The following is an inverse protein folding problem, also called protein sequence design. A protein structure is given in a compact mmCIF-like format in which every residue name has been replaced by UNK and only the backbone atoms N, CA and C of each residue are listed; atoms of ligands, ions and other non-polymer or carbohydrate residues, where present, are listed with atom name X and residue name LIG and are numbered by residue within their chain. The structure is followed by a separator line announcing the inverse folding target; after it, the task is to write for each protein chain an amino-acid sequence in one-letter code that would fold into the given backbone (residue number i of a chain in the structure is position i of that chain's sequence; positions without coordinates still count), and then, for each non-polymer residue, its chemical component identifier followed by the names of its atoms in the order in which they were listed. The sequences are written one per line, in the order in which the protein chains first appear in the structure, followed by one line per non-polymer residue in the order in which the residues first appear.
data_IF_115765250219
#
_entry.id   IF_115765250219
#
_cell.length_a   1.000
_cell.length_b   1.000
_cell.length_c   1.000
_cell.angle_alpha   90.00
_cell.angle_beta   90.00
_cell.angle_gamma   90.00
#
_symmetry.space_group_name_H-M   'P 1'
#
loop_
_entity.id
_entity.type
_entity.pdbx_description
1 polymer ?
#
# COMPACT_ATOMS: atom_id res chain seq x y z
N UNK A 1 -13.17 -21.10 5.84
CA UNK A 1 -12.53 -21.49 4.23
C UNK A 1 -11.42 -20.25 4.07
N UNK A 2 -10.33 -20.28 4.11
CA UNK A 2 -9.22 -19.53 3.85
C UNK A 2 -9.39 -18.63 2.69
N UNK A 3 -9.22 -17.24 3.41
CA UNK A 3 -8.55 -16.41 1.45
C UNK A 3 -7.70 -17.09 1.39
N UNK A 4 -7.30 -16.87 -0.19
CA UNK A 4 -5.81 -16.90 -0.50
C UNK A 4 -5.50 -15.77 -0.68
N UNK A 5 -3.98 -16.01 0.28
CA UNK A 5 -3.33 -14.99 0.59
C UNK A 5 -2.88 -13.88 -0.48
N UNK A 6 -2.05 -14.19 -1.81
CA UNK A 6 -2.05 -13.72 -2.43
C UNK A 6 -2.82 -12.72 -3.13
N UNK A 7 -3.79 -12.40 -3.80
CA UNK A 7 -5.25 -11.78 -3.90
C UNK A 7 -5.18 -10.77 -2.85
N UNK A 8 -5.18 -11.22 -1.35
CA UNK A 8 -5.70 -10.36 -1.09
C UNK A 8 -4.33 -9.38 -0.24
N UNK A 9 -3.23 -9.25 -0.55
CA UNK A 9 -1.80 -9.21 -0.28
C UNK A 9 -2.22 -8.04 -1.93
N UNK A 10 -2.42 -8.81 -2.78
CA UNK A 10 -2.77 -7.52 -4.05
C UNK A 10 -3.43 -6.42 -4.19
N UNK A 11 -4.70 -7.05 -3.32
CA UNK A 11 -6.21 -6.14 -2.69
C UNK A 11 -5.16 -4.83 -2.16
N UNK A 12 -4.08 -5.43 -0.79
CA UNK A 12 -4.03 -4.25 -0.37
C UNK A 12 -2.51 -3.24 -0.46
N UNK A 13 -2.23 -4.03 -1.45
CA UNK A 13 -1.29 -2.90 -2.36
C UNK A 13 -1.98 -2.20 -3.08
N UNK A 14 -2.95 -2.52 -3.39
CA UNK A 14 -3.71 -1.35 -4.47
C UNK A 14 -4.40 -0.37 -3.82
N UNK A 15 -4.68 -0.88 -2.03
CA UNK A 15 -5.36 0.30 -1.24
C UNK A 15 -4.26 1.10 -0.28
N UNK A 16 -3.11 0.67 -0.43
CA UNK A 16 -2.06 1.33 -0.02
C UNK A 16 -1.53 2.69 -1.08
N UNK A 17 -1.39 2.16 -2.65
CA UNK A 17 -0.70 2.90 -3.96
C UNK A 17 -2.29 3.96 -3.61
N UNK A 18 -3.44 3.44 -3.61
CA UNK A 18 -4.34 4.86 -3.39
C UNK A 18 -4.43 5.65 -2.14
N UNK A 19 -4.01 4.98 -1.19
CA UNK A 19 -3.23 5.89 0.00
C UNK A 19 -2.27 6.54 -0.24
N UNK A 20 -1.45 6.40 -1.02
CA UNK A 20 -0.01 7.03 -1.61
C UNK A 20 -0.98 8.60 -2.05
N UNK A 21 -1.78 7.75 -3.09
CA UNK A 21 -2.35 9.43 -4.02
C UNK A 21 -3.41 10.11 -3.01
N UNK A 22 -4.36 9.58 -1.68
CA UNK A 22 -4.98 10.24 -1.18
C UNK A 22 -3.88 11.15 -0.22
N UNK A 23 -3.05 10.87 0.66
CA UNK A 23 -2.08 11.51 0.82
C UNK A 23 -1.65 12.90 0.47
N UNK A 24 -1.09 12.35 -1.44
CA UNK A 24 -0.32 13.19 -1.71
C UNK A 24 -1.57 14.75 -1.98
N UNK A 25 -2.69 13.85 -2.14
CA UNK A 25 -3.40 14.94 -2.36
C UNK A 25 -3.97 15.77 -1.21
N UNK A 26 -3.91 15.14 0.06
CA UNK A 26 -4.15 15.95 1.33
C UNK A 26 -2.98 16.83 1.57
N UNK A 27 -1.70 16.52 1.28
CA UNK A 27 -0.46 17.32 1.23
C UNK A 27 -0.20 18.51 0.64
N UNK A 28 -0.72 18.50 -0.70
CA UNK A 28 -0.68 19.27 -1.92
C UNK A 28 -1.51 20.52 -1.13
N UNK A 29 -3.06 20.17 -1.04
CA UNK A 29 -3.82 20.52 -0.35
C UNK A 29 -3.82 21.38 0.66
N UNK A 30 -2.77 20.74 1.69
CA UNK A 30 -2.71 22.06 2.65
C UNK A 30 -1.39 22.81 2.40
N UNK A 31 -0.84 22.64 1.17
CA UNK A 31 0.27 23.33 1.17
C UNK A 31 -0.10 24.41 0.48
N UNK A 32 -1.43 24.64 -0.19
CA UNK A 32 -1.51 25.18 -1.34
C UNK A 32 -1.46 25.02 -2.56
N UNK A 33 -0.51 23.95 -3.11
CA UNK A 33 -0.20 23.34 -4.23
C UNK A 33 -0.91 22.56 -5.06
N UNK A 34 -2.14 22.21 -4.73
CA UNK A 34 -3.03 21.64 -5.14
C UNK A 34 -3.42 21.92 -6.56
N UNK A 35 -3.43 20.94 -7.15
CA UNK A 35 -3.35 21.55 -8.70
C UNK A 35 -2.92 22.65 -9.76
N UNK A 36 -1.72 23.04 -8.88
CA UNK A 36 -0.98 23.76 -9.64
C UNK A 36 0.51 23.42 -9.51
N UNK A 37 0.80 22.38 -8.97
CA UNK A 37 1.95 21.71 -8.69
C UNK A 37 2.14 20.36 -10.03
N UNK A 38 3.00 19.94 -11.29
CA UNK A 38 3.13 19.35 -11.96
C UNK A 38 3.49 17.87 -11.18
N UNK A 39 2.56 16.02 -11.00
CA UNK A 39 3.46 15.47 -10.38
C UNK A 39 3.82 14.24 -10.99
N UNK A 40 3.40 14.67 -12.32
CA UNK A 40 4.27 13.81 -13.60
C UNK A 40 5.10 14.63 -14.14
N UNK A 41 6.53 14.09 -13.60
CA UNK A 41 8.05 14.81 -14.18
C UNK A 41 8.16 14.26 -15.42
N UNK A 42 8.39 15.13 -16.27
CA UNK A 42 8.37 14.86 -17.52
C UNK A 42 7.22 14.97 -18.29
N UNK A 43 5.97 14.78 -18.13
CA UNK A 43 5.22 14.72 -18.53
C UNK A 43 4.56 16.26 -19.32
N UNK A 44 3.72 16.69 -20.89
CA UNK A 44 3.23 16.98 -21.59
C UNK A 44 2.15 17.33 -21.23
N UNK A 45 1.58 16.96 -20.71
CA UNK A 45 -0.35 16.86 -19.82
C UNK A 45 -0.16 17.67 -19.01
N UNK A 46 -1.32 18.89 -19.22
CA UNK A 46 -1.75 19.50 -18.42
C UNK A 46 -2.12 19.31 -16.70
N UNK A 47 -0.90 20.53 -15.93
CA UNK A 47 -1.08 19.93 -14.42
C UNK A 47 -2.64 19.39 -14.15
N UNK A 48 -3.63 20.13 -14.50
CA UNK A 48 -4.85 19.89 -13.93
C UNK A 48 -5.27 18.42 -14.56
N UNK A 49 -4.81 18.14 -15.83
CA UNK A 49 -4.93 16.96 -16.29
C UNK A 49 -4.31 15.66 -15.82
N UNK A 50 -2.99 15.79 -15.09
CA UNK A 50 -2.37 14.89 -13.97
C UNK A 50 -2.97 14.59 -12.98
N UNK A 51 -3.79 15.59 -12.35
CA UNK A 51 -4.37 15.47 -11.12
C UNK A 51 -5.40 14.75 -11.41
N UNK A 52 -6.56 14.86 -12.22
CA UNK A 52 -7.80 13.98 -12.51
C UNK A 52 -7.15 12.58 -13.07
N UNK A 53 -6.06 12.64 -13.74
CA UNK A 53 -5.69 11.11 -13.84
C UNK A 53 -5.58 10.30 -12.58
N UNK A 54 -4.70 10.77 -11.74
CA UNK A 54 -4.12 10.31 -10.42
C UNK A 54 -5.20 9.94 -9.90
N UNK A 55 -5.96 11.23 -9.00
CA UNK A 55 -7.53 10.56 -9.13
C UNK A 55 -7.80 9.45 -9.63
N UNK A 56 -8.77 9.14 -10.51
CA UNK A 56 -9.36 8.45 -11.68
C UNK A 56 -8.29 7.08 -11.22
N UNK A 57 -7.24 7.07 -11.04
CA UNK A 57 -6.40 6.14 -11.35
C UNK A 57 -6.56 5.47 -9.62
N UNK A 58 -6.70 6.67 -8.69
CA UNK A 58 -6.77 5.61 -6.98
C UNK A 58 -7.94 5.41 -6.88
N UNK A 59 -8.79 5.88 -7.54
CA UNK A 59 -10.31 5.35 -7.38
C UNK A 59 -10.39 3.68 -8.29
N UNK A 60 -9.82 3.63 -9.26
CA UNK A 60 -9.90 2.68 -9.94
C UNK A 60 -9.05 1.30 -9.33
N UNK A 61 -8.10 1.77 -8.81
CA UNK A 61 -7.72 0.84 -7.93
C UNK A 61 -8.34 0.57 -6.59
N UNK A 62 -8.86 1.22 -5.73
CA UNK A 62 -10.12 0.92 -4.46
C UNK A 62 -10.72 0.40 -5.39
N UNK A 63 -11.46 0.46 -6.67
CA UNK A 63 -12.00 -0.90 -7.39
C UNK A 63 -11.96 -2.00 -7.37
N UNK A 64 -10.38 -1.93 -8.01
CA UNK A 64 -10.15 -3.16 -8.52
C UNK A 64 -9.77 -3.91 -7.01
N UNK A 65 -9.12 -3.79 -5.83
CA UNK A 65 -9.31 -4.04 -4.69
C UNK A 65 -10.18 -4.49 -3.94
N UNK A 66 -11.14 -3.89 -4.12
CA UNK A 66 -12.49 -4.45 -3.43
C UNK A 66 -12.89 -5.79 -4.56
N UNK A 67 -13.03 -5.80 -5.99
CA UNK A 67 -13.60 -6.80 -6.64
C UNK A 67 -12.45 -7.64 -6.32
N UNK A 68 -11.30 -7.87 -6.14
CA UNK A 68 -10.24 -8.93 -5.65
C UNK A 68 -10.74 -9.18 -4.62
N UNK A 69 -10.75 -8.88 -3.58
CA UNK A 69 -11.09 -9.08 -1.87
C UNK A 69 -12.57 -9.70 -2.11
N UNK A 70 -13.49 -9.57 -2.75
CA UNK A 70 -15.18 -10.23 -3.39
C UNK A 70 -15.04 -11.31 -4.38
N UNK A 71 -13.46 -11.50 -4.88
CA UNK A 71 -13.06 -12.52 -5.95
C UNK A 71 -13.86 -12.35 -7.29
N UNK A 72 -14.70 -11.20 -7.23
CA UNK A 72 -14.60 -11.04 -9.11
C UNK A 72 -13.66 -10.88 -9.68
N UNK A 73 -14.44 -11.97 -11.37
CA UNK A 73 -13.13 -12.25 -11.75
C UNK A 73 -12.44 -11.18 -13.02
N UNK A 74 -13.53 -9.88 -12.73
CA UNK A 74 -12.99 -8.75 -13.25
C UNK A 74 -11.70 -8.22 -12.87
N UNK A 75 -12.11 -8.21 -11.91
CA UNK A 75 -10.89 -7.59 -10.70
C UNK A 75 -9.37 -7.48 -11.23
N UNK A 76 -9.56 -9.12 -11.99
CA UNK A 76 -7.76 -9.53 -12.07
C UNK A 76 -7.56 -8.63 -13.72
N UNK A 77 -8.42 -8.74 -14.54
CA UNK A 77 -8.73 -8.13 -15.78
C UNK A 77 -8.52 -6.52 -16.14
N UNK A 78 -9.52 -5.95 -14.69
CA UNK A 78 -9.24 -4.73 -14.96
C UNK A 78 -7.84 -4.29 -13.71
N UNK A 79 -7.26 -4.87 -13.04
CA UNK A 79 -5.46 -4.28 -12.73
C UNK A 79 -4.86 -4.76 -14.16
N UNK A 80 -4.92 -5.44 -14.83
CA UNK A 80 -4.07 -5.14 -16.12
C UNK A 80 -4.57 -4.34 -16.89
N UNK A 81 -5.66 -4.32 -17.10
CA UNK A 81 -6.05 -3.01 -18.06
C UNK A 81 -5.96 -1.70 -17.65
N UNK A 82 -5.87 -1.34 -15.86
CA UNK A 82 -5.58 -0.36 -15.52
C UNK A 82 -3.97 -0.20 -15.50
N UNK A 83 -3.01 -1.21 -15.47
CA UNK A 83 -1.36 -1.00 -15.78
C UNK A 83 -1.05 -0.22 -17.14
N UNK A 84 -2.01 -1.26 -18.17
CA UNK A 84 -1.01 -0.62 -19.44
C UNK A 84 -1.72 0.15 -19.86
N UNK A 85 -3.15 0.92 -19.08
CA UNK A 85 -3.83 1.70 -19.91
C UNK A 85 -2.60 2.97 -18.98
N UNK A 86 -2.42 2.72 -17.78
CA UNK A 86 -0.91 3.93 -16.99
C UNK A 86 0.24 3.66 -18.15
N UNK A 87 0.76 2.78 -18.14
CA UNK A 87 1.95 2.53 -18.95
C UNK A 87 2.22 3.47 -20.82
N UNK A 88 0.77 2.79 -21.30
CA UNK A 88 0.31 3.73 -22.63
C UNK A 88 0.57 5.47 -22.49
N UNK A 89 -0.38 5.64 -21.50
CA UNK A 89 -0.25 7.38 -21.23
C UNK A 89 1.01 7.54 -20.99
N UNK A 90 1.76 6.95 -20.32
CA UNK A 90 3.34 7.21 -19.65
C UNK A 90 4.09 7.66 -20.89
N UNK A 91 3.78 6.37 -21.39
CA UNK A 91 4.55 6.21 -23.19
C UNK A 91 4.17 7.38 -23.64
N UNK A 92 3.17 7.78 -24.33
CA UNK A 92 2.52 8.64 -25.29
C UNK A 92 2.93 10.32 -24.78
N UNK A 93 2.99 10.33 -23.22
CA UNK A 93 3.00 11.72 -22.79
C UNK A 93 4.39 12.33 -21.82
N UNK A 94 4.93 11.29 -21.52
CA UNK A 94 6.59 11.51 -21.03
C UNK A 94 7.98 11.76 -22.21
N UNK A 95 8.15 13.35 -22.08
CA UNK A 95 9.34 13.58 -22.31
C UNK A 95 10.54 12.82 -21.33
N UNK A 96 10.10 11.92 -20.73
CA UNK A 96 11.45 11.11 -19.77
C UNK A 96 12.36 10.22 -20.96
N UNK A 97 13.21 9.87 -20.23
CA UNK A 97 14.24 9.16 -20.50
C UNK A 97 13.83 7.60 -21.15
N UNK A 98 14.24 6.59 -21.61
CA UNK A 98 13.49 5.38 -21.69
C UNK A 98 13.39 4.68 -20.20
N UNK A 99 14.73 4.74 -19.81
CA UNK A 99 15.03 4.18 -17.89
C UNK A 99 13.99 4.59 -17.34
N UNK A 100 13.36 5.61 -17.64
CA UNK A 100 12.29 5.97 -16.22
C UNK A 100 10.99 5.50 -17.09
N UNK A 101 11.00 4.99 -17.79
CA UNK A 101 9.57 4.36 -17.94
C UNK A 101 9.86 3.12 -18.19
N UNK A 102 10.56 2.58 -18.20
CA UNK A 102 11.00 0.96 -17.78
C UNK A 102 10.67 0.82 -16.50
N UNK A 103 11.71 1.80 -15.85
CA UNK A 103 11.50 2.05 -14.24
C UNK A 103 9.63 1.81 -13.40
N UNK A 104 8.77 2.72 -14.36
CA UNK A 104 7.85 2.89 -13.99
C UNK A 104 6.93 1.75 -14.04
N UNK A 105 7.02 1.14 -15.61
CA UNK A 105 6.63 -0.43 -16.01
C UNK A 105 6.60 -1.54 -15.06
N UNK A 106 8.23 -1.25 -14.30
CA UNK A 106 8.65 -2.27 -13.54
C UNK A 106 8.04 -2.73 -12.15
N UNK A 107 7.53 -1.26 -11.55
CA UNK A 107 6.94 -1.27 -10.40
C UNK A 107 5.70 -1.45 -10.70
N UNK A 108 4.84 -1.01 -11.64
CA UNK A 108 3.64 -1.40 -11.78
C UNK A 108 3.15 -2.56 -12.25
N UNK A 109 4.26 -3.24 -12.69
CA UNK A 109 3.96 -5.18 -13.23
C UNK A 109 4.30 -6.03 -11.62
N UNK A 110 4.49 -5.20 -10.47
CA UNK A 110 4.78 -6.10 -9.07
C UNK A 110 3.11 -6.48 -9.32
N UNK A 111 1.92 -5.81 -8.95
CA UNK A 111 0.76 -6.03 -8.52
C UNK A 111 0.00 -6.95 -9.63
N UNK A 112 0.53 -7.06 -10.81
CA UNK A 112 0.62 -7.91 -12.21
C UNK A 112 0.65 -9.51 -11.71
N UNK A 113 2.19 -9.42 -11.82
CA UNK A 113 2.93 -10.59 -11.35
C UNK A 113 2.23 -11.34 -10.21
N UNK A 114 2.01 -10.68 -9.09
CA UNK A 114 1.20 -11.62 -7.65
C UNK A 114 -0.06 -11.91 -8.73
N UNK A 115 -0.91 -10.96 -9.23
CA UNK A 115 -2.16 -11.43 -9.27
C UNK A 115 -1.91 -12.51 -10.61
N UNK A 116 -0.90 -13.12 -11.74
CA UNK A 116 -1.12 -14.17 -12.42
C UNK A 116 -0.35 -15.22 -11.34
N UNK A 117 0.35 -15.18 -10.96
CA UNK A 117 0.61 -16.16 -10.02
C UNK A 117 -0.55 -16.98 -9.00
N UNK A 118 -1.08 -15.71 -8.31
CA UNK A 118 -2.46 -16.47 -7.50
C UNK A 118 -3.41 -16.85 -8.58
N UNK A 119 -3.60 -16.89 -9.37
CA UNK A 119 -4.42 -17.45 -10.80
C UNK A 119 -4.65 -18.62 -10.95
N UNK A 120 -3.00 -19.63 -10.03
CA UNK A 120 -3.69 -21.11 -9.89
C UNK A 120 -3.86 -21.56 -8.61
N UNK A 121 -4.15 -20.64 -7.25
CA UNK A 121 -5.18 -20.95 -6.52
C UNK A 121 -6.25 -20.80 -6.59
N UNK A 122 -7.02 -21.50 -6.48
CA UNK A 122 -8.29 -21.65 -6.56
C UNK A 122 -9.25 -20.71 -5.98
N UNK A 123 -10.01 -19.44 -6.27
CA UNK A 123 -10.88 -18.79 -5.26
C UNK A 123 -12.21 -19.45 -4.89
N UNK A 124 -11.74 -20.32 -3.50
CA UNK A 124 -13.43 -20.75 -3.13
C UNK A 124 -14.09 -19.80 -3.17
N UNK A 125 -15.35 -20.03 -3.86
CA UNK A 125 -16.57 -19.24 -3.47
C UNK A 125 -16.53 -19.12 -2.10
N UNK A 126 -16.59 -17.76 -1.53
CA UNK A 126 -16.60 -17.32 0.25
C UNK A 126 -17.91 -18.12 0.12
N UNK A 127 -18.14 -19.50 1.28
CA UNK A 127 -19.19 -19.58 1.89
C UNK A 127 -19.33 -18.27 2.88
N UNK A 128 -20.64 -17.80 2.07
CA UNK A 128 -21.44 -16.62 3.13
C UNK A 128 -21.10 -16.89 4.90
N UNK A 129 -20.50 -16.36 5.25
CA UNK A 129 -20.29 -16.45 6.87
C UNK A 129 -21.76 -15.93 7.27
N UNK A 130 -22.60 -16.33 7.32
CA UNK A 130 -23.97 -15.64 7.82
C UNK A 130 -23.54 -15.07 9.31
N UNK A 131 -22.84 -13.78 9.38
CA UNK A 131 -22.60 -13.33 10.30
C UNK A 131 -23.49 -12.49 10.60
N UNK A 132 -24.08 -12.91 12.05
CA UNK A 132 -25.41 -11.55 12.65
C UNK A 132 -25.33 -10.00 12.57
N UNK A 133 -25.90 -9.24 11.80
CA UNK A 133 -25.59 -8.10 11.71
C UNK A 133 -24.86 -6.96 12.68
N UNK A 134 -24.71 -7.89 14.23
CA UNK A 134 -23.80 -7.17 15.42
C UNK A 134 -22.57 -7.68 14.69
N UNK A 135 -22.09 -8.90 14.47
CA UNK A 135 -20.76 -9.20 14.19
C UNK A 135 -20.05 -8.46 12.89
N UNK A 136 -21.08 -8.67 12.03
CA UNK A 136 -20.84 -7.71 10.94
C UNK A 136 -20.48 -6.46 11.07
N UNK A 137 -20.62 -5.70 11.75
CA UNK A 137 -20.75 -4.11 12.19
C UNK A 137 -19.29 -4.34 12.94
N UNK A 138 -18.84 -5.38 14.46
CA UNK A 138 -18.07 -5.52 14.89
C UNK A 138 -16.94 -6.12 13.96
N UNK A 139 -17.07 -7.14 12.74
CA UNK A 139 -15.81 -6.30 11.97
C UNK A 139 -14.93 -5.97 10.94
N UNK A 140 -16.23 -5.02 10.57
CA UNK A 140 -16.11 -3.62 9.70
C UNK A 140 -15.50 -2.88 10.98
N UNK A 141 -15.61 -2.21 12.54
CA UNK A 141 -15.29 -1.78 12.68
C UNK A 141 -13.91 -2.31 13.26
N UNK A 142 -13.40 -3.46 13.51
CA UNK A 142 -11.88 -4.03 14.08
C UNK A 142 -11.27 -3.67 12.48
N UNK A 143 -11.69 -3.96 11.05
CA UNK A 143 -11.25 -3.56 10.27
C UNK A 143 -10.40 -2.22 9.91
N UNK A 144 -11.59 -1.39 10.25
CA UNK A 144 -11.23 -0.03 10.32
C UNK A 144 -9.89 0.52 11.00
N UNK A 145 -10.34 0.09 11.78
CA UNK A 145 -8.85 0.03 13.34
C UNK A 145 -7.58 -0.65 12.71
N UNK A 146 -7.97 -1.71 11.54
CA UNK A 146 -6.72 -2.08 11.53
C UNK A 146 -5.83 -1.37 10.32
N UNK A 147 -6.77 -0.61 9.17
CA UNK A 147 -6.41 0.07 8.41
C UNK A 147 -5.94 1.52 8.77
N UNK A 148 -6.66 2.10 10.11
CA UNK A 148 -6.18 2.97 10.70
C UNK A 148 -4.81 2.93 11.11
N UNK A 149 -4.59 2.05 11.62
CA UNK A 149 -3.16 1.64 12.31
C UNK A 149 -2.20 1.34 11.21
N UNK A 150 -2.42 0.69 9.89
CA UNK A 150 -1.42 0.54 8.98
C UNK A 150 -1.45 2.17 8.20
N UNK A 151 -2.65 3.03 7.89
CA UNK A 151 -1.74 4.20 7.83
C UNK A 151 -1.36 5.29 8.64
N UNK A 152 -1.46 5.07 9.81
CA UNK A 152 0.02 5.57 10.93
C UNK A 152 1.15 4.71 10.69
N UNK A 153 1.27 3.99 10.49
CA UNK A 153 2.70 3.22 10.18
C UNK A 153 3.03 3.61 8.53
N UNK A 154 2.18 3.57 7.63
CA UNK A 154 2.69 4.19 6.72
C UNK A 154 3.25 5.78 6.26
N UNK A 155 2.55 6.48 7.39
CA UNK A 155 2.91 7.78 7.27
C UNK A 155 4.49 8.16 7.95
N UNK A 156 4.61 7.02 9.30
CA UNK A 156 5.72 7.14 10.04
C UNK A 156 6.92 6.94 9.25
N UNK A 157 6.80 5.90 8.34
CA UNK A 157 7.94 5.43 7.97
C UNK A 157 8.10 5.60 6.38
N UNK A 158 7.47 6.32 6.04
CA UNK A 158 7.77 7.16 4.66
C UNK A 158 8.23 8.50 5.30
N UNK A 159 7.57 9.14 6.46
CA UNK A 159 8.57 10.69 7.08
C UNK A 159 9.70 10.34 7.70
N UNK A 160 9.76 8.93 8.02
CA UNK A 160 11.34 8.26 8.40
C UNK A 160 12.04 8.58 7.32
N UNK A 161 12.11 7.53 6.22
CA UNK A 161 12.52 7.32 5.02
C UNK A 161 13.11 8.66 4.06
N UNK A 162 12.10 9.61 4.48
CA UNK A 162 12.65 10.97 3.50
C UNK A 162 13.54 12.01 4.03
N UNK A 163 13.17 11.74 5.83
CA UNK A 163 13.75 12.47 6.38
C UNK A 163 13.29 13.89 6.25
N UNK A 164 12.97 14.90 7.52
CA UNK A 164 12.85 15.73 7.65
C UNK A 164 14.35 16.68 6.69
N UNK A 165 13.93 17.96 5.90
CA UNK A 165 15.26 18.28 5.20
C UNK A 165 16.04 18.83 6.30
N UNK A 166 16.36 18.64 7.62
CA UNK A 166 17.54 18.93 7.90
C UNK A 166 17.84 17.55 8.47
N UNK A 167 19.47 17.55 8.72
CA UNK A 167 20.55 16.74 9.47
C UNK A 167 20.68 16.61 10.94
N UNK A 168 20.02 17.43 11.17
CA UNK A 168 19.83 18.13 12.85
C UNK A 168 18.50 17.40 13.83
N UNK A 169 17.55 17.59 12.64
CA UNK A 169 16.07 17.03 12.96
C UNK A 169 15.93 15.47 13.49
N UNK A 170 15.62 15.69 14.96
CA UNK A 170 16.03 14.57 15.76
C UNK A 170 14.64 14.13 15.97
N UNK A 171 13.84 13.61 14.70
CA UNK A 171 12.50 13.23 14.33
C UNK A 171 12.79 11.62 14.84
N UNK A 172 13.94 10.74 15.14
CA UNK A 172 14.27 9.64 15.70
C UNK A 172 13.19 8.99 16.92
N UNK A 173 13.33 10.00 17.36
CA UNK A 173 12.64 9.50 19.04
C UNK A 173 11.52 9.13 19.20
N UNK A 174 10.64 9.76 18.36
CA UNK A 174 9.10 9.12 18.57
C UNK A 174 8.31 8.68 17.65
N UNK A 175 8.94 8.10 16.92
CA UNK A 175 8.74 7.08 15.60
C UNK A 175 8.42 5.16 16.07
N UNK A 176 8.98 4.94 16.91
CA UNK A 176 9.08 3.69 17.16
C UNK A 176 7.98 3.95 18.42
N UNK A 177 7.61 5.06 18.86
CA UNK A 177 5.85 5.41 19.71
C UNK A 177 5.09 4.95 18.95
N UNK A 178 5.38 5.64 17.63
CA UNK A 178 3.86 5.87 16.79
C UNK A 178 3.49 4.28 16.08
N UNK A 179 4.98 3.90 16.01
CA UNK A 179 4.59 2.44 15.41
C UNK A 179 4.11 1.26 16.48
N UNK A 180 4.56 1.38 18.00
CA UNK A 180 3.57 0.89 18.45
C UNK A 180 2.29 1.43 19.05
N UNK A 181 1.96 2.20 19.06
CA UNK A 181 0.79 2.87 19.00
C UNK A 181 0.03 2.50 18.41
N UNK A 182 -0.08 2.29 16.87
CA UNK A 182 -0.14 1.32 15.63
C UNK A 182 -0.77 0.09 15.94
N UNK A 183 0.21 -0.41 16.30
CA UNK A 183 0.33 -1.79 17.10
C UNK A 183 -0.67 -2.22 17.87
N UNK A 184 -0.62 -1.44 19.08
CA UNK A 184 -1.99 -1.46 19.91
C UNK A 184 -3.35 -0.87 19.51
N UNK A 185 -3.40 0.01 18.73
CA UNK A 185 -4.75 0.15 17.49
C UNK A 185 -4.92 -1.57 16.79
N UNK A 186 -3.98 -2.17 16.50
CA UNK A 186 -4.41 -3.07 15.56
C UNK A 186 -4.94 -4.20 16.87
N UNK A 187 -4.26 -3.97 18.04
CA UNK A 187 -4.64 -5.13 19.24
C UNK A 187 -6.05 -4.96 19.34
N UNK A 188 -6.77 -3.81 19.43
CA UNK A 188 -8.19 -3.57 19.46
C UNK A 188 -8.50 -3.30 18.95
N UNK A 189 -8.43 -3.15 17.40
CA UNK A 189 -9.09 -4.47 16.11
C UNK A 189 -9.07 -5.39 16.39
N UNK A 190 -8.03 -6.46 16.59
CA UNK A 190 -8.65 -7.55 16.82
C UNK A 190 -9.51 -8.50 17.94
N UNK A 191 -9.06 -7.22 19.27
CA UNK A 191 -10.59 -7.62 20.06
C UNK A 191 -12.06 -7.59 19.58
N UNK A 192 -12.24 -6.23 18.99
CA UNK A 192 -13.51 -6.12 18.49
C UNK A 192 -13.49 -6.99 17.50
N UNK A 193 -13.08 -7.62 16.56
CA UNK A 193 -13.34 -9.03 15.41
C UNK A 193 -13.93 -10.48 16.32
N UNK A 194 -13.53 -10.48 17.31
CA UNK A 194 -14.17 -11.13 18.41
C UNK A 194 -13.33 -12.72 18.14
N UNK A 195 -12.85 -13.41 16.67
CA UNK A 195 -12.09 -14.58 16.32
C UNK A 195 -10.99 -13.74 15.87
N UNK A 196 -10.30 -14.21 17.08
CA UNK A 196 -8.49 -14.01 17.22
C UNK A 196 -7.85 -14.77 16.00
N UNK A 197 -8.34 -16.14 15.32
CA UNK A 197 -7.61 -16.66 14.44
C UNK A 197 -7.49 -16.11 12.96
N UNK A 198 -8.82 -15.60 12.69
CA UNK A 198 -9.39 -14.93 11.56
C UNK A 198 -8.10 -13.22 12.00
N UNK A 199 -8.55 -13.02 12.69
CA UNK A 199 -8.10 -11.61 13.08
C UNK A 199 -6.42 -11.20 13.21
N UNK A 200 -5.62 -12.47 13.69
CA UNK A 200 -4.56 -12.41 13.73
C UNK A 200 -4.01 -12.99 12.40
N UNK A 201 -4.54 -13.26 11.35
CA UNK A 201 -4.34 -13.88 10.13
C UNK A 201 -4.76 -12.53 9.21
N UNK A 202 -5.78 -11.47 9.36
CA UNK A 202 -5.63 -10.60 8.30
C UNK A 202 -4.82 -9.31 9.11
N UNK A 203 -4.63 -9.47 10.34
CA UNK A 203 -3.31 -8.42 10.42
C UNK A 203 -1.51 -8.66 10.23
N UNK A 204 -1.57 -10.25 9.86
CA UNK A 204 -0.69 -10.41 9.22
C UNK A 204 -0.36 -10.57 7.65
N UNK A 205 -1.24 -10.54 7.41
CA UNK A 205 -1.22 -10.01 5.97
C UNK A 205 -1.23 -8.53 5.67
N UNK A 206 -1.92 -8.23 6.68
CA UNK A 206 -1.50 -6.66 6.09
C UNK A 206 -0.14 -5.77 6.60
N UNK A 207 0.11 -6.49 7.39
CA UNK A 207 1.71 -6.22 7.99
C UNK A 207 2.65 -6.62 7.05
N UNK A 208 2.67 -7.98 6.24
CA UNK A 208 3.15 -8.35 5.33
C UNK A 208 3.23 -7.24 3.95
N UNK A 209 1.87 -7.45 4.29
CA UNK A 209 1.90 -6.03 2.81
C UNK A 209 2.18 -4.35 2.40
N UNK A 210 2.02 -4.18 3.91
CA UNK A 210 2.39 -3.15 4.12
C UNK A 210 4.33 -2.80 3.90
N UNK A 211 4.83 -3.98 4.75
CA UNK A 211 6.18 -3.74 4.45
C UNK A 211 6.93 -4.09 3.19
N UNK A 212 6.04 -4.90 2.24
CA UNK A 212 6.70 -5.07 1.11
C UNK A 212 6.15 -4.49 0.19
N UNK A 213 4.97 -3.49 0.08
CA UNK A 213 4.89 -1.96 -0.75
C UNK A 213 5.56 -0.96 0.33
N UNK A 214 5.97 -0.96 1.20
CA UNK A 214 6.88 0.34 1.63
C UNK A 214 8.15 -0.31 1.42
N UNK A 215 8.94 -1.14 1.36
CA UNK A 215 9.56 -1.44 0.01
C UNK A 215 10.34 -1.18 -1.18
N UNK A 216 9.32 -1.47 -1.78
CA UNK A 216 9.23 -0.69 -3.26
C UNK A 216 8.73 0.39 -3.89
N UNK A 217 8.11 1.26 -2.40
CA UNK A 217 7.36 2.54 -2.33
C UNK A 217 9.15 3.22 -2.06
N UNK A 218 9.93 2.67 -1.19
CA UNK A 218 10.93 3.61 -0.82
C UNK A 218 12.28 3.49 -2.19
N UNK A 219 12.43 2.04 -2.60
CA UNK A 219 13.31 2.24 -3.88
C UNK A 219 12.51 2.69 -4.95
N UNK A 220 11.25 2.81 -5.36
CA UNK A 220 10.70 3.95 -6.00
C UNK A 220 11.55 5.62 -6.01
N UNK A 221 10.89 5.69 -4.85
CA UNK A 221 11.54 7.27 -4.62
C UNK A 221 12.34 7.80 -4.39
N UNK A 222 13.70 6.76 -3.74
CA UNK A 222 14.85 6.84 -4.06
C UNK A 222 15.24 7.22 -5.45
N UNK A 223 14.96 6.15 -6.10
CA UNK A 223 15.07 6.09 -7.59
C UNK A 223 14.89 7.39 -8.68
N UNK A 224 13.16 7.69 -8.29
CA UNK A 224 13.38 8.96 -8.62
C UNK A 224 14.01 9.84 -8.48
N UNK A 225 14.10 10.47 -6.91
CA UNK A 225 15.01 11.33 -6.83
C UNK A 225 16.37 11.68 -7.32
N UNK A 226 17.25 10.19 -7.01
CA UNK A 226 18.31 9.93 -7.88
C UNK A 226 18.22 10.70 -9.13
N UNK A 227 17.59 9.98 -10.49
CA UNK A 227 17.30 10.39 -11.49
C UNK A 227 16.79 12.21 -11.95
N UNK A 228 15.85 12.17 -11.23
CA UNK A 228 15.10 13.67 -11.58
C UNK A 228 16.10 14.97 -11.14
N UNK A 229 16.72 14.43 -10.13
CA UNK A 229 17.79 15.54 -9.27
C UNK A 229 19.23 15.01 -8.52
N UNK A 230 19.81 14.25 -9.92
CA UNK A 230 20.68 13.47 -9.36
C UNK A 230 22.41 14.67 -8.82
N UNK A 231 22.03 16.24 -8.66
CA UNK A 231 22.96 16.56 -7.56
C UNK A 231 22.76 17.57 -6.24
N UNK A 232 21.35 17.17 -5.87
CA UNK A 232 20.95 17.49 -4.49
C UNK A 232 21.39 16.45 -3.57
N UNK A 233 22.09 16.59 -2.33
CA UNK A 233 22.15 15.57 -1.47
C UNK A 233 21.13 15.41 -0.67
N UNK A 234 20.29 14.81 -1.23
CA UNK A 234 18.97 14.15 -0.81
C UNK A 234 19.35 12.87 0.35
N UNK A 235 18.91 13.08 1.77
CA UNK A 235 19.82 12.26 3.21
C UNK A 235 18.30 11.03 2.70
N UNK A 236 18.13 10.13 2.44
CA UNK A 236 17.25 8.44 2.89
C UNK A 236 17.38 8.36 4.07
N UNK A 237 16.71 8.12 4.77
CA UNK A 237 17.55 7.15 6.55
C UNK A 237 16.85 5.61 6.18
N UNK A 238 17.79 4.81 5.20
CA UNK A 238 17.89 3.50 4.89
C UNK A 238 17.68 2.69 6.26
N UNK A 239 18.64 2.88 6.91
CA UNK A 239 19.40 1.93 7.92
C UNK A 239 17.82 1.57 9.24
N UNK A 240 16.98 3.05 9.38
CA UNK A 240 15.77 2.90 10.40
C UNK A 240 14.62 2.45 9.77
N UNK A 241 15.06 2.70 8.73
CA UNK A 241 13.46 2.57 8.01
C UNK A 241 13.61 1.11 7.57
N UNK A 242 14.56 0.26 7.23
CA UNK A 242 14.97 -0.91 6.59
C UNK A 242 14.77 -1.78 8.09
N UNK A 243 15.55 -1.70 9.49
CA UNK A 243 15.30 -2.25 10.28
C UNK A 243 13.50 -2.48 11.07
N UNK A 244 12.46 -0.86 10.65
CA UNK A 244 11.55 -1.32 10.91
C UNK A 244 10.50 -2.50 9.85
N UNK A 245 11.05 -2.34 8.90
CA UNK A 245 10.12 -2.43 7.44
C UNK A 245 10.78 -4.23 8.27
N UNK A 246 11.72 -4.39 8.49
CA UNK A 246 12.29 -5.91 8.38
C UNK A 246 11.37 -6.25 9.82
N UNK A 247 11.71 -5.90 11.36
CA UNK A 247 10.69 -6.20 12.12
C UNK A 247 8.77 -6.40 11.65
N UNK A 248 8.57 -5.73 11.36
CA UNK A 248 6.76 -5.27 11.07
C UNK A 248 6.92 -6.59 9.90
N UNK A 249 7.78 -6.78 8.63
CA UNK A 249 7.50 -8.28 7.90
C UNK A 249 7.63 -9.26 8.89
N UNK A 250 8.94 -9.61 9.22
CA UNK A 250 9.04 -10.57 10.67
C UNK A 250 7.71 -11.19 11.42
N UNK A 251 7.00 -9.93 11.81
CA UNK A 251 6.13 -10.01 12.86
C UNK A 251 4.96 -10.49 12.02
N UNK A 252 4.86 -9.90 10.20
CA UNK A 252 3.77 -10.26 9.72
C UNK A 252 3.67 -11.88 9.44
N UNK A 253 4.95 -12.51 9.04
CA UNK A 253 5.14 -14.21 9.15
C UNK A 253 4.74 -14.91 10.72
N UNK A 254 5.56 -14.37 11.33
CA UNK A 254 5.45 -14.64 12.47
C UNK A 254 3.65 -14.99 13.19
N UNK A 255 3.10 -13.74 13.15
CA UNK A 255 1.41 -13.77 12.85
C UNK A 255 1.08 -14.95 11.93
N UNK A 256 1.24 -14.87 11.00
CA UNK A 256 0.79 -15.40 9.70
C UNK A 256 0.72 -17.12 10.28
N UNK A 257 2.07 -17.46 11.08
CA UNK A 257 2.30 -19.04 11.24
C UNK A 257 1.05 -19.09 12.40
N UNK A 258 0.74 -18.27 13.59
CA UNK A 258 0.65 -18.50 14.23
C UNK A 258 -0.95 -18.90 14.15
N UNK A 259 -1.23 -17.91 12.65
CA UNK A 259 -2.71 -18.24 12.78
C UNK A 259 -3.30 -19.24 12.21
N UNK A 260 -2.32 -20.08 11.34
CA UNK A 260 -2.31 -21.22 10.79
C UNK A 260 -2.29 -22.97 11.76
N UNK A 261 -1.33 -22.52 12.82
CA UNK A 261 -1.64 -23.37 13.88
C UNK A 261 -2.83 -23.23 14.93
N UNK A 262 -3.35 -21.79 15.11
CA UNK A 262 -4.96 -22.05 16.02
C UNK A 262 -5.65 -22.16 15.22
N UNK A 263 -5.55 -22.84 13.76
CA UNK A 263 -7.14 -23.64 13.02
C UNK A 263 -6.63 -24.71 12.95
N UNK A 264 -5.63 -25.09 12.98
CA UNK A 264 -5.71 -26.68 12.79
C UNK A 264 -5.79 -27.31 14.59
N UNK A 265 -5.95 -26.79 15.37
CA UNK A 265 -6.61 -26.93 16.83
C UNK A 265 -8.15 -27.02 16.85
#
# INVERSE_FOLDING_TARGET
MQRPALPTITAYFQLLSSTTVFLLFYRMHVAGRFATAPLLLGSSLPVNVQWIWLGIGAAANVTIALGLMRGYRWARSGLYVSTVANALLAAMTSHSTWSWQLLGIAMAAIPCVMAAISARQVVQKRAGVNRTPWEAVRYVAGMSLYWAAAFVMFVVLTSMFVGGSDRNATGGENNGLFIAFALVIMLAGAALMGKWAGATREAALLLISLSSFLIVYCVWEFLCFRLATPRSDWHFQWDQTWAWLMMLGMGGFALMAAADRMQTK
#
